data_IF_927148005067
#
_entry.id   IF_927148005067
#
_cell.length_a   1.000
_cell.length_b   1.000
_cell.length_c   1.000
_cell.angle_alpha   90.00
_cell.angle_beta   90.00
_cell.angle_gamma   90.00
#
_symmetry.space_group_name_H-M   'P 1'
#
loop_
_entity.id
_entity.type
_entity.pdbx_description
1 polymer ?
#
# COMPACT_ATOMS: atom_id res chain seq x y z
N UNK A 1 -9.08 -17.81 -11.18
CA UNK A 1 -7.44 -17.76 -11.48
C UNK A 1 -6.16 -17.72 -10.47
N UNK A 2 -6.17 -16.46 -10.09
CA UNK A 2 -5.17 -15.91 -8.62
C UNK A 2 -5.67 -16.91 -7.64
N UNK A 3 -7.07 -16.66 -7.18
CA UNK A 3 -7.70 -17.39 -5.78
C UNK A 3 -7.45 -19.09 -5.83
N UNK A 4 -7.79 -19.52 -6.67
CA UNK A 4 -7.91 -20.55 -6.97
C UNK A 4 -6.47 -21.37 -7.63
N UNK A 5 -5.61 -20.67 -7.73
CA UNK A 5 -4.21 -20.70 -7.53
C UNK A 5 -3.46 -20.50 -6.23
N UNK A 6 -4.36 -20.56 -5.41
CA UNK A 6 -3.97 -20.31 -3.73
C UNK A 6 -3.47 -18.87 -3.08
N UNK A 7 -3.46 -17.79 -4.12
CA UNK A 7 -3.56 -16.84 -3.60
C UNK A 7 -4.38 -16.00 -2.07
N UNK A 8 -3.70 -15.88 -1.11
CA UNK A 8 -4.41 -15.31 -0.08
C UNK A 8 -4.77 -14.06 0.15
N UNK A 9 -4.02 -13.38 -1.00
CA UNK A 9 -4.26 -11.67 -1.03
C UNK A 9 -4.76 -11.30 -2.62
N UNK A 10 -5.72 -10.57 -2.73
CA UNK A 10 -5.65 -9.52 -4.34
C UNK A 10 -5.42 -8.24 -3.65
N UNK A 11 -4.07 -8.14 -4.25
CA UNK A 11 -4.11 -6.35 -4.41
C UNK A 11 -4.60 -5.45 -5.33
N UNK A 12 -5.17 -4.38 -4.88
CA UNK A 12 -5.44 -3.20 -5.87
C UNK A 12 -4.65 -2.15 -5.98
N UNK A 13 -4.36 -1.82 -6.93
CA UNK A 13 -4.03 -0.47 -7.47
C UNK A 13 -5.01 0.87 -7.51
N UNK A 14 -4.97 1.82 -6.63
CA UNK A 14 -5.78 3.17 -6.74
C UNK A 14 -5.30 4.32 -6.50
N UNK A 15 -5.29 5.10 -7.75
CA UNK A 15 -4.74 6.46 -8.29
C UNK A 15 -5.95 7.57 -8.33
N UNK A 16 -5.24 8.36 -7.97
CA UNK A 16 -6.53 9.34 -8.22
C UNK A 16 -6.25 10.72 -9.22
N UNK A 17 -4.69 10.53 -9.87
CA UNK A 17 -4.24 11.01 -10.72
C UNK A 17 -3.06 11.93 -10.11
N UNK A 18 -3.11 12.47 -8.94
CA UNK A 18 -2.74 13.88 -8.34
C UNK A 18 -1.19 13.09 -8.12
N UNK A 19 -1.27 11.61 -7.31
CA UNK A 19 -0.20 11.36 -6.44
C UNK A 19 1.12 10.82 -7.34
N UNK A 20 0.68 9.90 -8.76
CA UNK A 20 1.50 9.74 -9.58
C UNK A 20 2.25 10.58 -10.58
N UNK A 21 2.95 11.17 -11.21
CA UNK A 21 3.22 12.22 -12.21
C UNK A 21 3.32 11.19 -13.58
N UNK A 22 2.43 11.01 -14.10
CA UNK A 22 1.92 10.63 -15.53
C UNK A 22 0.53 10.71 -16.20
N UNK A 23 0.22 11.09 -16.96
CA UNK A 23 -0.95 11.04 -17.49
C UNK A 23 -1.80 10.04 -17.64
N UNK A 24 -1.39 8.82 -17.62
CA UNK A 24 -2.36 7.50 -17.47
C UNK A 24 -2.08 7.28 -16.17
N UNK A 25 -2.11 7.80 -14.82
CA UNK A 25 -1.66 7.05 -13.74
C UNK A 25 -3.44 6.80 -13.54
N UNK A 26 -4.51 7.63 -14.08
CA UNK A 26 -5.83 7.69 -13.58
C UNK A 26 -5.98 5.89 -13.25
N UNK A 27 -6.39 5.45 -12.22
CA UNK A 27 -6.77 4.05 -12.40
C UNK A 27 -8.68 3.50 -11.99
N UNK A 28 -8.48 3.54 -10.95
CA UNK A 28 -10.02 2.84 -10.88
C UNK A 28 -10.74 3.49 -9.21
N UNK A 29 -12.04 3.57 -9.17
CA UNK A 29 -12.68 4.04 -7.54
C UNK A 29 -13.26 2.98 -6.95
N UNK A 30 -13.44 2.95 -5.81
CA UNK A 30 -13.73 2.19 -4.34
C UNK A 30 -14.40 1.43 -5.16
N UNK A 31 -15.56 1.03 -5.61
CA UNK A 31 -16.25 0.41 -6.33
C UNK A 31 -15.94 -1.15 -6.83
N UNK A 32 -14.51 -0.94 -7.90
CA UNK A 32 -14.21 -2.28 -8.39
C UNK A 32 -13.59 -2.90 -6.76
N UNK A 33 -13.37 -3.08 -5.62
CA UNK A 33 -13.67 -3.80 -4.68
C UNK A 33 -14.68 -4.76 -4.59
N UNK A 34 -15.42 -3.62 -4.83
CA UNK A 34 -16.86 -4.36 -4.36
C UNK A 34 -17.20 -5.43 -5.52
N UNK A 35 -16.65 -5.18 -6.97
CA UNK A 35 -16.82 -6.13 -8.13
C UNK A 35 -15.92 -7.50 -8.01
N UNK A 36 -14.26 -7.28 -7.81
CA UNK A 36 -13.91 -8.14 -7.06
C UNK A 36 -14.11 -9.12 -6.07
N UNK A 37 -14.38 -8.87 -4.59
CA UNK A 37 -14.89 -9.09 -3.50
C UNK A 37 -15.52 -10.21 -3.94
N UNK A 38 -16.45 -10.82 -4.44
CA UNK A 38 -17.30 -12.16 -4.35
C UNK A 38 -16.25 -13.29 -5.19
N UNK A 39 -15.68 -12.68 -6.01
CA UNK A 39 -14.21 -13.98 -6.69
C UNK A 39 -13.04 -13.99 -5.86
N UNK A 40 -13.30 -13.10 -4.57
CA UNK A 40 -11.93 -13.00 -3.69
C UNK A 40 -11.94 -14.29 -2.47
N UNK A 41 -13.22 -15.03 -2.40
CA UNK A 41 -13.19 -16.29 -1.16
C UNK A 41 -12.93 -15.29 -0.16
N UNK A 42 -11.94 -15.96 0.82
CA UNK A 42 -11.25 -15.38 2.14
C UNK A 42 -9.91 -14.74 1.91
N UNK A 43 -9.39 -14.22 0.33
CA UNK A 43 -8.50 -14.08 0.37
C UNK A 43 -8.62 -12.81 1.04
N UNK A 44 -7.47 -11.80 1.52
CA UNK A 44 -7.71 -10.59 1.80
C UNK A 44 -8.19 -9.31 0.70
N UNK A 45 -8.43 -8.56 0.82
CA UNK A 45 -8.13 -7.55 0.01
C UNK A 45 -7.62 -6.37 0.44
N UNK A 46 -5.95 -6.28 -0.60
CA UNK A 46 -4.83 -4.88 0.04
C UNK A 46 -5.84 -3.71 -1.27
N UNK A 47 -6.00 -2.55 -0.71
CA UNK A 47 -5.96 -1.08 -1.62
C UNK A 47 -4.77 -0.45 -1.31
N UNK A 48 -3.94 -0.50 -2.47
CA UNK A 48 -2.64 0.62 -2.52
C UNK A 48 -3.62 1.85 -3.06
N UNK A 49 -3.58 2.95 -2.07
CA UNK A 49 -4.07 3.87 -2.61
C UNK A 49 -2.84 5.17 -2.15
N UNK A 50 -2.81 5.56 -4.20
CA UNK A 50 -1.57 6.47 -4.09
C UNK A 50 -2.46 8.14 -4.40
N UNK A 51 -3.05 8.91 -3.54
CA UNK A 51 -3.56 10.26 -3.50
C UNK A 51 -3.16 11.01 -2.33
N UNK A 52 -3.40 12.78 -2.34
CA UNK A 52 -2.68 13.43 -1.52
C UNK A 52 -3.85 13.48 -0.50
N UNK A 53 -5.16 12.70 -0.50
CA UNK A 53 -5.74 12.88 0.40
C UNK A 53 -6.67 11.68 0.94
N UNK A 54 -5.76 10.77 1.40
CA UNK A 54 -6.42 9.32 1.36
C UNK A 54 -7.35 9.18 2.54
N UNK A 55 -7.51 10.16 3.45
CA UNK A 55 -8.82 9.88 4.48
C UNK A 55 -10.13 10.08 4.24
N UNK A 56 -9.94 10.62 2.84
CA UNK A 56 -11.41 10.85 2.17
C UNK A 56 -12.33 9.73 1.31
N UNK A 57 -10.98 8.67 1.35
CA UNK A 57 -11.53 7.51 0.59
C UNK A 57 -11.88 6.13 1.40
N UNK A 58 -11.31 6.10 2.51
CA UNK A 58 -11.52 5.36 3.72
C UNK A 58 -12.84 4.33 3.89
N UNK A 59 -14.17 5.63 4.07
CA UNK A 59 -15.05 4.76 4.62
C UNK A 59 -15.39 4.26 3.03
N UNK A 60 -15.26 4.89 1.96
CA UNK A 60 -15.83 3.96 0.80
C UNK A 60 -15.54 2.58 0.50
N UNK A 61 -13.88 2.79 0.61
CA UNK A 61 -13.06 1.55 1.09
C UNK A 61 -13.25 0.38 1.81
N UNK A 62 -13.84 0.93 2.79
CA UNK A 62 -14.29 -0.29 3.80
C UNK A 62 -15.89 -0.89 3.75
N UNK A 63 -16.35 0.35 2.93
CA UNK A 63 -17.51 -0.13 3.08
C UNK A 63 -18.28 -1.01 1.54
N UNK A 64 -17.23 -1.31 0.75
CA UNK A 64 -17.00 -1.73 -0.56
C UNK A 64 -16.25 -2.81 -0.02
N UNK A 65 -15.74 -3.34 0.99
CA UNK A 65 -14.79 -4.61 1.16
C UNK A 65 -13.50 -4.61 1.48
N UNK A 66 -12.83 -3.91 1.49
CA UNK A 66 -11.13 -3.61 1.49
C UNK A 66 -10.67 -4.26 2.99
N UNK A 67 -10.03 -4.92 3.43
CA UNK A 67 -9.40 -5.57 4.41
C UNK A 67 -8.13 -4.54 4.82
N UNK A 68 -7.43 -4.37 3.93
CA UNK A 68 -6.29 -3.24 3.94
C UNK A 68 -6.16 -2.04 3.03
N UNK A 69 -6.19 -0.81 3.69
CA UNK A 69 -5.82 -0.06 2.62
C UNK A 69 -4.41 0.78 3.12
N UNK A 70 -3.23 0.69 2.18
CA UNK A 70 -1.80 0.62 1.96
C UNK A 70 -1.73 2.31 1.72
N UNK A 71 -1.24 3.06 1.91
CA UNK A 71 -0.92 4.89 1.44
C UNK A 71 0.81 5.01 1.21
N UNK A 72 0.63 5.30 -0.34
CA UNK A 72 2.03 5.56 -0.76
C UNK A 72 2.67 6.99 0.20
N UNK A 73 3.62 6.79 0.81
CA UNK A 73 4.30 7.44 1.75
C UNK A 73 5.02 8.62 1.50
N UNK A 74 5.17 8.64 -0.29
CA UNK A 74 5.62 10.39 -1.15
C UNK A 74 4.57 10.65 -1.20
N UNK A 75 3.15 10.11 -1.66
CA UNK A 75 1.94 11.06 -1.95
C UNK A 75 1.29 11.76 -0.57
N UNK A 76 1.84 11.47 0.52
CA UNK A 76 1.73 12.27 2.00
C UNK A 76 2.53 13.76 2.04
N UNK A 77 1.85 14.62 1.84
CA UNK A 77 2.93 15.63 1.61
C UNK A 77 3.58 16.78 3.14
N UNK A 78 4.73 17.20 2.64
CA UNK A 78 5.45 17.41 3.59
C UNK A 78 6.46 16.97 3.77
N UNK A 79 7.54 17.32 4.83
CA UNK A 79 8.75 16.89 5.27
C UNK A 79 8.53 15.43 6.13
N UNK A 80 9.25 14.45 6.59
CA UNK A 80 9.11 12.71 7.25
C UNK A 80 8.07 13.45 8.69
N UNK A 81 8.08 14.14 9.51
CA UNK A 81 7.58 14.74 10.36
C UNK A 81 5.99 15.25 9.86
N UNK A 82 5.52 15.76 8.77
CA UNK A 82 4.20 15.82 8.24
C UNK A 82 3.99 14.90 7.94
N UNK A 83 4.85 14.04 7.39
CA UNK A 83 4.04 12.79 6.98
C UNK A 83 3.67 11.47 7.75
N UNK A 84 4.82 11.58 8.89
CA UNK A 84 4.33 10.75 10.14
C UNK A 84 3.02 11.39 10.71
N UNK A 85 2.69 12.89 10.69
CA UNK A 85 0.98 13.07 11.41
C UNK A 85 0.19 12.46 10.87
N UNK A 86 0.22 13.06 9.09
CA UNK A 86 -0.69 12.34 8.29
C UNK A 86 -0.97 11.32 8.20
N UNK A 87 0.03 10.25 8.80
CA UNK A 87 -0.27 8.97 8.35
C UNK A 87 -0.32 8.39 9.83
N UNK A 88 -0.20 9.26 11.03
CA UNK A 88 -0.87 8.89 12.14
C UNK A 88 -2.75 8.78 12.48
N UNK A 89 -2.90 9.97 11.14
CA UNK A 89 -4.43 10.35 11.20
C UNK A 89 -5.19 9.96 10.26
N UNK A 90 -4.77 9.17 9.47
CA UNK A 90 -5.08 8.03 8.10
C UNK A 90 -5.11 6.89 9.21
N UNK A 91 -3.96 6.00 10.04
CA UNK A 91 -3.98 5.28 10.67
C UNK A 91 -5.28 4.94 11.73
N UNK A 92 -5.63 5.98 12.29
CA UNK A 92 -6.93 6.50 13.06
C UNK A 92 -8.07 6.24 12.74
N UNK A 93 -8.40 6.57 11.65
CA UNK A 93 -9.65 6.55 10.68
C UNK A 93 -9.96 5.49 9.97
N UNK A 94 -8.98 4.92 9.31
CA UNK A 94 -8.69 3.14 9.20
C UNK A 94 -9.42 2.48 10.30
N UNK A 95 -8.77 2.73 11.15
CA UNK A 95 -9.44 1.71 12.56
C UNK A 95 -10.70 2.08 12.61
N UNK A 96 -11.36 3.46 12.69
CA UNK A 96 -12.39 3.74 13.02
C UNK A 96 -13.26 2.98 11.78
N UNK A 97 -13.17 3.33 10.71
CA UNK A 97 -13.77 2.46 9.77
C UNK A 97 -13.92 1.29 9.55
N UNK A 98 -13.01 0.67 10.31
CA UNK A 98 -13.01 -0.95 10.43
C UNK A 98 -11.84 -1.65 9.51
N UNK A 99 -10.81 -0.54 8.42
CA UNK A 99 -10.11 -1.50 7.70
C UNK A 99 -8.35 -1.13 8.32
N UNK A 100 -7.81 -1.92 8.14
CA UNK A 100 -6.24 -2.29 8.69
C UNK A 100 -5.20 -0.97 7.94
N UNK A 101 -4.43 -0.27 8.47
CA UNK A 101 -3.62 0.47 7.71
C UNK A 101 -2.14 0.07 7.69
N UNK A 102 -1.87 0.51 6.13
CA UNK A 102 -0.80 -0.16 5.39
C UNK A 102 0.31 0.99 5.27
N UNK A 103 1.15 0.86 4.79
CA UNK A 103 2.07 2.05 4.18
C UNK A 103 2.97 1.22 3.04
N UNK A 104 3.32 1.77 1.83
CA UNK A 104 3.94 1.93 0.40
C UNK A 104 5.17 2.85 0.58
N UNK A 105 6.64 2.02 0.26
CA UNK A 105 7.42 2.95 0.41
C UNK A 105 7.97 2.90 -1.39
N UNK A 106 8.44 3.55 -1.71
CA UNK A 106 9.35 3.13 -2.98
C UNK A 106 10.84 3.18 -2.82
N UNK A 107 11.30 2.84 -3.71
CA UNK A 107 12.19 2.38 -4.34
C UNK A 107 13.75 3.28 -3.67
N UNK A 108 13.20 4.87 -4.11
CA UNK A 108 14.16 5.65 -3.58
C UNK A 108 14.50 6.26 -2.43
N UNK A 109 13.46 5.72 -1.53
CA UNK A 109 12.80 6.34 -0.13
C UNK A 109 13.14 5.12 0.94
N UNK A 110 13.52 6.35 1.96
CA UNK A 110 14.76 5.55 3.01
C UNK A 110 13.86 4.94 4.13
N UNK A 111 14.32 3.54 4.29
CA UNK A 111 13.15 2.99 4.94
C UNK A 111 13.26 3.25 6.24
N UNK A 112 13.99 3.89 6.51
CA UNK A 112 14.32 4.43 8.19
C UNK A 112 13.41 5.71 8.53
N UNK A 113 12.46 6.16 7.08
CA UNK A 113 11.39 7.53 6.98
C UNK A 113 10.29 6.85 8.00
N UNK A 114 9.86 5.53 7.76
CA UNK A 114 8.69 5.17 8.38
C UNK A 114 8.81 4.66 10.07
N UNK A 115 10.03 5.01 10.36
CA UNK A 115 10.57 3.99 11.83
C UNK A 115 9.74 4.18 12.98
N UNK A 116 9.02 5.78 12.98
CA UNK A 116 8.23 6.55 13.71
C UNK A 116 6.66 5.78 13.62
N UNK A 117 6.39 5.24 12.65
CA UNK A 117 4.97 4.33 12.39
C UNK A 117 5.17 3.18 12.65
N UNK A 118 6.18 2.76 12.75
CA UNK A 118 6.51 1.05 12.68
C UNK A 118 6.90 0.96 14.63
N UNK A 119 7.35 1.83 15.19
CA UNK A 119 7.71 1.96 16.53
C UNK A 119 6.64 2.18 17.41
N UNK A 120 5.16 3.04 16.59
CA UNK A 120 4.53 3.32 17.59
C UNK A 120 3.39 2.18 16.92
N UNK A 121 3.33 0.95 16.27
CA UNK A 121 2.48 0.00 15.79
C UNK A 121 1.76 1.02 15.32
N UNK A 122 1.54 1.86 14.42
CA UNK A 122 0.18 2.62 13.49
C UNK A 122 0.38 1.83 12.45
N UNK A 123 1.09 0.70 11.73
CA UNK A 123 0.53 0.49 10.41
C UNK A 123 0.72 -1.40 10.83
N UNK A 124 0.01 -2.19 10.15
CA UNK A 124 -0.07 -3.28 9.77
C UNK A 124 0.83 -4.01 8.47
N UNK A 125 0.37 -3.34 7.69
CA UNK A 125 1.29 -4.03 6.49
C UNK A 125 2.60 -2.95 6.08
N UNK A 126 3.52 -2.94 5.63
CA UNK A 126 4.45 -2.33 4.82
C UNK A 126 5.19 -3.55 3.77
N UNK A 127 4.18 -2.43 2.55
CA UNK A 127 4.20 -2.87 0.99
C UNK A 127 5.97 -1.62 0.53
N UNK A 128 6.70 -1.86 -0.43
CA UNK A 128 7.84 -1.98 -0.97
C UNK A 128 7.87 -2.07 -2.23
N UNK A 129 7.95 -0.79 -2.91
CA UNK A 129 7.97 -1.41 -4.08
C UNK A 129 9.58 -1.42 -4.81
N UNK A 130 9.59 -2.76 -5.26
CA UNK A 130 10.54 -3.02 -6.40
C UNK A 130 10.88 -2.74 -7.74
N UNK A 131 10.29 -1.61 -8.28
CA UNK A 131 10.21 -0.74 -9.31
C UNK A 131 9.81 0.48 -9.03
N UNK A 132 10.35 1.32 -10.28
CA UNK A 132 9.20 2.85 -10.40
C UNK A 132 7.87 2.99 -9.93
N UNK A 133 7.43 4.07 -9.41
CA UNK A 133 6.08 4.25 -9.28
C UNK A 133 5.56 4.68 -10.40
N UNK A 134 4.37 3.98 -10.83
CA UNK A 134 3.85 4.21 -11.96
C UNK A 134 3.02 3.30 -13.08
N UNK A 135 4.13 2.18 -13.68
CA UNK A 135 3.36 1.34 -14.61
C UNK A 135 4.45 -0.34 -14.26
N UNK A 136 3.50 -1.25 -14.56
CA UNK A 136 3.80 -2.73 -14.48
C UNK A 136 4.90 -2.99 -15.90
N UNK A 137 5.40 -4.35 -15.39
CA UNK A 137 6.62 -4.27 -16.27
C UNK A 137 8.12 -4.00 -16.63
N UNK A 138 8.14 -3.37 -15.44
CA UNK A 138 9.41 -2.79 -15.41
C UNK A 138 10.15 -4.03 -14.55
N UNK A 139 11.14 -4.17 -14.79
CA UNK A 139 12.76 -4.80 -13.96
C UNK A 139 12.78 -4.79 -12.48
N UNK A 140 12.60 -5.70 -11.78
CA UNK A 140 13.01 -5.74 -10.23
C UNK A 140 14.37 -5.09 -9.63
N UNK A 141 14.14 -4.32 -9.00
CA UNK A 141 15.46 -3.37 -8.31
C UNK A 141 15.75 -4.30 -6.99
N UNK A 142 17.14 -4.64 -7.18
CA UNK A 142 17.70 -5.52 -6.03
C UNK A 142 18.11 -4.24 -4.96
N UNK A 143 18.39 -3.09 -4.99
CA UNK A 143 18.24 -2.09 -4.07
C UNK A 143 17.43 -2.04 -3.10
N UNK A 144 16.09 -2.55 -3.08
CA UNK A 144 15.52 -2.88 -2.07
C UNK A 144 15.67 -4.41 -1.34
N UNK A 145 16.54 -4.69 -1.12
CA UNK A 145 16.75 -5.80 -0.23
C UNK A 145 17.25 -5.71 1.01
N UNK A 146 17.94 -4.61 1.15
CA UNK A 146 18.48 -4.05 2.29
C UNK A 146 17.62 -3.71 3.51
N UNK A 147 16.04 -2.59 2.52
CA UNK A 147 14.88 -2.37 3.19
C UNK A 147 14.54 -3.23 3.76
N UNK A 148 14.25 -5.17 2.86
CA UNK A 148 13.87 -5.94 3.34
C UNK A 148 14.15 -6.34 4.57
N UNK A 149 15.32 -6.59 4.48
CA UNK A 149 15.90 -6.86 5.95
C UNK A 149 16.11 -6.46 7.20
N UNK A 150 15.60 -4.73 6.75
CA UNK A 150 15.63 -3.85 8.35
C UNK A 150 14.31 -4.25 8.65
N UNK A 151 13.51 -4.06 7.98
CA UNK A 151 11.90 -4.86 8.41
C UNK A 151 11.57 -5.43 9.17
N UNK A 152 12.02 -6.74 8.24
CA UNK A 152 12.70 -8.01 8.61
C UNK A 152 12.83 -7.72 10.51
N UNK A 153 13.94 -6.75 10.90
CA UNK A 153 13.89 -6.89 12.26
C UNK A 153 12.97 -5.85 13.27
N UNK A 154 12.19 -5.23 12.27
CA UNK A 154 11.45 -4.44 13.20
C UNK A 154 10.17 -5.10 13.37
N UNK A 155 9.65 -6.42 13.09
CA UNK A 155 8.84 -7.25 13.54
C UNK A 155 6.75 -6.71 13.32
N UNK A 156 7.06 -6.23 11.61
CA UNK A 156 6.05 -5.65 11.32
C UNK A 156 5.00 -7.13 11.09
N UNK A 157 3.79 -6.98 11.02
CA UNK A 157 2.75 -8.40 10.70
C UNK A 157 3.25 -8.34 9.34
N UNK A 158 2.97 -7.99 8.51
CA UNK A 158 2.95 -8.01 7.28
C UNK A 158 4.31 -7.01 6.43
N UNK A 159 4.88 -7.76 5.85
CA UNK A 159 5.96 -7.67 4.44
C UNK A 159 5.55 -7.92 2.76
N UNK A 160 5.24 -6.87 2.32
CA UNK A 160 5.28 -6.90 1.04
C UNK A 160 5.87 -6.25 0.16
N UNK A 161 6.31 -6.89 -1.05
CA UNK A 161 6.94 -6.82 -2.13
C UNK A 161 6.16 -6.03 -3.72
N UNK A 162 6.62 -5.51 -3.97
CA UNK A 162 5.18 -5.18 -5.00
C UNK A 162 6.54 -4.38 -6.63
N UNK A 163 5.90 -4.83 -7.73
CA UNK A 163 6.33 -5.13 -8.95
C UNK A 163 7.80 -5.90 -9.10
N UNK A 164 7.68 -5.80 -10.59
CA UNK A 164 8.79 -6.56 -11.22
C UNK A 164 8.94 -8.27 -10.96
N UNK A 165 7.96 -8.66 -9.69
CA UNK A 165 7.72 -9.95 -9.21
C UNK A 165 7.72 -11.37 -10.37
N UNK A 166 8.24 -12.55 -11.04
CA UNK A 166 7.90 -13.01 -11.76
C UNK A 166 9.01 -14.36 -11.08
N UNK A 167 9.35 -15.29 -11.96
CA UNK A 167 9.84 -16.85 -11.67
C UNK A 167 11.24 -16.41 -11.31
N UNK A 168 11.69 -15.07 -11.96
CA UNK A 168 13.53 -14.77 -11.98
C UNK A 168 13.87 -14.06 -10.82
N UNK A 169 12.75 -13.47 -10.08
CA UNK A 169 13.45 -12.57 -9.11
C UNK A 169 12.65 -13.07 -8.13
#
# INVERSE_FOLDING_TARGET
>A
AAVEGGAAWIHVDMFDGVGVPSPDALTMGPKVVSCVRPFCGDAKIDVHLITTDPIRYLPSLAAHGADHVTVQWESLGGDADERNRQFASFSAEAGRVGVRPGVCVAVGTRVEEIENILDKGSTTLVNVLAVDMGFGGQPFQNDILPKLAWLKNKGVEYVQVDGGINAES
#
